data_IF_911589039318
#
_entry.id   IF_911589039318
#
_cell.length_a   1.000
_cell.length_b   1.000
_cell.length_c   1.000
_cell.angle_alpha   90.00
_cell.angle_beta   90.00
_cell.angle_gamma   90.00
#
_symmetry.space_group_name_H-M   'P 1'
#
loop_
_entity.id
_entity.type
_entity.pdbx_description
1 polymer ?
#
# COMPACT_ATOMS: atom_id res chain seq x y z
N UNK A 1 -15.72 12.15 14.44
CA UNK A 1 -16.83 12.67 13.06
C UNK A 1 -16.35 11.90 12.14
N UNK A 2 -17.17 10.74 11.45
CA UNK A 2 -16.35 10.54 10.25
C UNK A 2 -16.15 11.74 9.49
N UNK A 3 -15.05 11.19 8.69
CA UNK A 3 -14.68 11.92 7.19
C UNK A 3 -15.99 12.28 6.35
N UNK A 4 -15.90 13.60 6.09
CA UNK A 4 -16.75 14.20 5.61
C UNK A 4 -16.72 14.35 4.16
N UNK A 5 -17.26 13.82 3.28
CA UNK A 5 -16.70 14.99 2.02
C UNK A 5 -17.07 16.51 2.04
N UNK A 6 -16.20 17.10 1.18
CA UNK A 6 -16.50 18.75 1.14
C UNK A 6 -17.36 19.03 0.36
N UNK A 7 -18.25 19.45 0.61
CA UNK A 7 -19.51 20.37 0.34
C UNK A 7 -19.34 20.15 -1.28
N UNK A 8 -20.35 20.38 -2.43
CA UNK A 8 -20.16 20.55 -3.75
C UNK A 8 -19.62 21.92 -4.11
N UNK A 9 -20.08 22.99 -3.60
CA UNK A 9 -20.18 24.56 -3.58
C UNK A 9 -18.56 24.93 -3.37
N UNK A 10 -17.58 24.54 -1.83
CA UNK A 10 -16.47 24.04 -1.82
C UNK A 10 -15.56 23.91 -2.87
N UNK A 11 -15.68 22.58 -3.61
CA UNK A 11 -14.96 22.22 -5.04
C UNK A 11 -14.98 23.20 -5.88
N UNK A 12 -16.20 23.95 -6.11
CA UNK A 12 -16.87 24.30 -7.10
C UNK A 12 -15.81 25.65 -7.21
N UNK A 13 -16.27 26.20 -6.04
CA UNK A 13 -15.66 27.73 -5.91
C UNK A 13 -13.90 27.43 -6.12
N UNK A 14 -13.29 26.45 -6.28
CA UNK A 14 -11.43 26.41 -6.97
C UNK A 14 -11.60 25.54 -7.99
N UNK A 15 -12.72 25.26 -8.68
CA UNK A 15 -12.53 24.80 -10.05
C UNK A 15 -12.95 25.79 -11.51
N UNK A 16 -12.19 26.17 -12.80
CA UNK A 16 -12.29 26.92 -13.44
C UNK A 16 -12.73 27.68 -13.79
N UNK A 17 -14.36 27.78 -13.37
CA UNK A 17 -15.45 27.79 -13.30
C UNK A 17 -15.74 28.38 -15.00
N UNK A 18 -15.42 27.76 -16.09
CA UNK A 18 -15.16 28.34 -17.59
C UNK A 18 -16.61 27.54 -18.23
N UNK A 19 -17.33 26.39 -17.84
CA UNK A 19 -18.18 25.32 -17.96
C UNK A 19 -17.84 24.81 -19.29
N UNK A 20 -16.33 24.75 -20.09
CA UNK A 20 -16.55 24.39 -21.19
C UNK A 20 -16.59 23.09 -21.72
N UNK A 21 -17.12 21.90 -20.92
CA UNK A 21 -17.32 20.50 -21.38
C UNK A 21 -16.08 19.55 -21.58
N UNK A 22 -15.07 20.43 -21.71
CA UNK A 22 -13.65 19.14 -21.85
C UNK A 22 -13.84 18.19 -20.83
N UNK A 23 -14.28 17.92 -20.19
CA UNK A 23 -14.15 16.80 -18.93
C UNK A 23 -15.08 16.05 -19.21
N UNK A 24 -15.92 15.98 -19.83
CA UNK A 24 -17.19 15.38 -20.39
C UNK A 24 -18.81 16.09 -19.81
N UNK A 25 -18.43 16.72 -18.54
CA UNK A 25 -19.33 17.15 -17.56
C UNK A 25 -20.36 18.17 -18.23
N UNK A 26 -21.68 18.38 -18.07
CA UNK A 26 -22.69 19.46 -18.57
C UNK A 26 -21.96 20.57 -18.16
N UNK A 27 -21.34 20.86 -16.76
CA UNK A 27 -20.87 22.02 -16.32
C UNK A 27 -19.73 21.95 -14.88
N UNK A 28 -19.18 23.00 -14.77
CA UNK A 28 -18.36 22.33 -13.75
C UNK A 28 -18.73 22.20 -12.06
N UNK A 29 -20.44 22.59 -12.28
CA UNK A 29 -20.61 21.91 -10.65
C UNK A 29 -21.20 20.84 -10.95
N UNK A 30 -21.76 20.12 -12.07
CA UNK A 30 -21.52 18.93 -12.34
C UNK A 30 -20.25 18.09 -12.06
N UNK A 31 -19.23 18.54 -12.90
CA UNK A 31 -17.74 17.48 -12.57
C UNK A 31 -17.72 18.10 -10.46
N UNK A 32 -18.24 18.88 -9.96
CA UNK A 32 -17.83 19.24 -8.80
C UNK A 32 -18.60 17.88 -8.12
N UNK A 33 -19.52 17.81 -8.58
CA UNK A 33 -20.37 16.46 -7.53
C UNK A 33 -20.15 15.26 -8.14
N UNK A 34 -19.62 14.91 -8.88
CA UNK A 34 -19.21 13.97 -9.58
C UNK A 34 -17.32 13.54 -8.66
N UNK A 35 -16.49 14.65 -8.92
CA UNK A 35 -15.44 14.52 -8.25
C UNK A 35 -15.28 13.92 -6.76
N UNK A 36 -16.55 14.68 -6.29
CA UNK A 36 -16.94 14.42 -4.79
C UNK A 36 -17.12 12.87 -4.18
N UNK A 37 -17.92 12.36 -4.77
CA UNK A 37 -18.32 10.82 -5.32
C UNK A 37 -17.12 10.07 -5.90
N UNK A 38 -16.02 10.27 -6.08
CA UNK A 38 -14.86 9.82 -6.26
C UNK A 38 -15.18 9.18 -8.01
N UNK A 39 -16.27 9.24 -8.68
CA UNK A 39 -16.42 9.48 -10.08
C UNK A 39 -15.62 9.82 -11.23
N UNK A 40 -15.33 11.06 -10.56
CA UNK A 40 -14.31 11.39 -11.82
C UNK A 40 -12.96 11.67 -10.75
N UNK A 41 -11.77 12.25 -11.59
CA UNK A 41 -10.52 12.87 -10.67
C UNK A 41 -10.41 14.21 -11.18
N UNK A 42 -9.59 14.99 -10.79
CA UNK A 42 -9.21 16.15 -11.06
C UNK A 42 -8.24 15.90 -11.59
N UNK A 43 -7.42 15.45 -12.57
CA UNK A 43 -6.92 14.68 -13.56
C UNK A 43 -7.67 15.07 -15.09
N UNK A 44 -8.81 15.02 -15.05
CA UNK A 44 -10.28 14.40 -15.87
C UNK A 44 -10.65 15.86 -16.51
N UNK A 45 -10.27 16.93 -15.78
CA UNK A 45 -10.44 18.23 -16.40
C UNK A 45 -8.91 19.22 -16.73
N UNK A 46 -9.30 19.28 -17.96
CA UNK A 46 -8.18 19.55 -18.69
C UNK A 46 -7.54 20.94 -18.21
N UNK A 47 -8.32 21.87 -18.46
CA UNK A 47 -8.41 23.66 -17.87
C UNK A 47 -7.38 23.72 -16.71
N UNK A 48 -7.71 22.83 -15.50
CA UNK A 48 -7.52 23.13 -14.51
C UNK A 48 -5.94 22.20 -14.32
N UNK A 49 -5.19 21.64 -15.42
CA UNK A 49 -3.82 20.98 -15.41
C UNK A 49 -3.00 21.80 -15.94
N UNK A 50 -4.07 22.24 -17.21
CA UNK A 50 -2.94 22.75 -18.32
C UNK A 50 -2.63 24.19 -18.74
N UNK A 51 -3.72 25.05 -17.56
CA UNK A 51 -3.47 26.37 -17.61
C UNK A 51 -3.06 26.61 -16.24
N UNK A 52 -1.45 27.13 -16.12
CA UNK A 52 -0.82 27.43 -14.88
C UNK A 52 -1.51 28.61 -14.10
N UNK A 53 -2.43 29.43 -14.35
CA UNK A 53 -3.22 30.32 -13.52
C UNK A 53 -4.57 29.47 -12.41
N UNK A 54 -4.58 28.08 -12.68
CA UNK A 54 -5.08 27.12 -12.01
C UNK A 54 -4.31 26.59 -11.11
N UNK A 55 -3.09 26.73 -11.33
CA UNK A 55 -2.05 25.39 -10.94
C UNK A 55 -2.56 25.78 -8.83
N UNK A 56 -2.43 26.89 -8.06
CA UNK A 56 -2.68 27.02 -7.22
C UNK A 56 -4.39 26.40 -6.22
N UNK A 57 -5.32 26.72 -7.44
CA UNK A 57 -6.42 26.12 -6.97
C UNK A 57 -6.62 24.45 -6.92
N UNK A 58 -5.86 23.83 -8.06
CA UNK A 58 -5.19 22.42 -8.01
C UNK A 58 -4.79 21.95 -6.58
N UNK A 59 -3.86 22.70 -6.62
CA UNK A 59 -2.98 22.37 -5.14
C UNK A 59 -3.93 22.43 -4.02
N UNK A 60 -4.92 23.61 -4.04
CA UNK A 60 -5.52 23.37 -2.77
C UNK A 60 -7.01 22.38 -2.70
N UNK A 61 -7.71 21.81 -3.79
CA UNK A 61 -8.47 20.82 -4.43
C UNK A 61 -7.78 19.36 -4.01
N UNK A 62 -6.42 19.22 -4.29
CA UNK A 62 -5.69 17.91 -4.48
C UNK A 62 -5.84 17.48 -2.72
N UNK A 63 -5.20 18.51 -2.10
CA UNK A 63 -5.63 18.40 -0.55
C UNK A 63 -6.34 18.17 0.14
N UNK A 64 -7.72 18.81 -0.64
CA UNK A 64 -9.10 18.66 -0.20
C UNK A 64 -9.59 17.79 -0.24
N UNK A 65 -9.45 16.68 -1.41
CA UNK A 65 -10.01 15.21 -1.93
C UNK A 65 -8.82 14.33 -1.42
N UNK A 66 -7.84 14.95 -0.45
CA UNK A 66 -7.31 13.46 0.12
C UNK A 66 -7.62 12.14 0.88
N UNK A 67 -7.96 11.24 1.01
CA UNK A 67 -7.92 10.87 1.47
C UNK A 67 -7.37 10.47 3.05
N UNK A 68 -8.29 10.14 3.81
CA UNK A 68 -7.88 9.62 4.99
C UNK A 68 -6.81 8.72 5.27
N UNK A 69 -6.74 7.62 4.75
CA UNK A 69 -6.04 6.67 4.56
C UNK A 69 -5.46 7.38 3.18
N UNK A 70 -3.84 7.55 3.25
CA UNK A 70 -3.27 7.54 2.11
C UNK A 70 -2.75 6.35 1.43
N UNK A 71 -2.89 6.94 -0.21
CA UNK A 71 -2.37 6.12 -1.08
C UNK A 71 -1.28 5.91 -1.49
N UNK A 72 -0.44 4.30 -1.57
CA UNK A 72 0.62 3.95 -1.67
C UNK A 72 0.53 3.40 -3.30
N UNK A 73 1.52 3.95 -4.15
CA UNK A 73 1.39 3.04 -5.15
C UNK A 73 3.22 2.37 -5.29
N UNK A 74 2.66 1.17 -5.42
CA UNK A 74 3.97 -0.05 -5.84
C UNK A 74 3.70 -0.14 -7.61
N UNK A 75 5.25 -0.46 -8.03
CA UNK A 75 5.33 -0.55 -9.15
C UNK A 75 6.23 -1.15 -9.89
N UNK A 76 6.26 -2.17 -10.93
CA UNK A 76 6.90 -2.65 -11.78
C UNK A 76 7.07 -1.79 -13.33
N UNK A 77 8.02 -2.49 -14.44
CA UNK A 77 7.81 -1.59 -15.53
C UNK A 77 6.47 -1.34 -16.73
N UNK A 78 5.87 -2.32 -16.33
CA UNK A 78 4.92 -2.95 -16.95
C UNK A 78 2.77 -2.93 -15.98
N UNK A 79 3.16 -3.05 -15.03
CA UNK A 79 2.35 -2.89 -14.04
C UNK A 79 2.36 -1.87 -12.58
N UNK A 80 1.13 -1.13 -11.97
CA UNK A 80 0.83 -0.49 -10.79
C UNK A 80 -0.04 -1.07 -10.26
N UNK A 81 -0.02 -0.84 -9.09
CA UNK A 81 -1.07 -1.04 -8.16
C UNK A 81 -1.09 -0.29 -6.91
N UNK A 82 -2.29 0.70 -6.31
CA UNK A 82 -2.49 1.30 -5.58
C UNK A 82 -3.02 0.46 -4.18
N UNK A 83 -2.29 0.94 -2.98
CA UNK A 83 -2.74 0.38 -2.22
C UNK A 83 -3.65 1.51 -0.97
N UNK A 84 -4.51 1.32 0.09
CA UNK A 84 -4.48 2.66 0.73
C UNK A 84 -5.83 3.09 -0.17
N UNK A 85 -5.91 4.74 -0.01
CA UNK A 85 -6.59 5.55 -0.39
C UNK A 85 -8.42 5.08 -0.10
N UNK A 86 -8.09 5.44 1.64
CA UNK A 86 -9.44 5.02 2.03
C UNK A 86 -10.43 6.19 2.56
N UNK A 87 -11.71 6.35 2.38
CA UNK A 87 -12.70 7.42 3.49
C UNK A 87 -13.17 6.97 4.81
N UNK A 88 -13.61 5.75 4.37
CA UNK A 88 -14.51 5.80 5.47
C UNK A 88 -14.37 4.20 6.24
N UNK A 89 -15.36 4.20 6.95
CA UNK A 89 -14.70 2.26 7.97
C UNK A 89 -16.12 1.49 7.57
N UNK A 90 -16.96 2.03 7.14
CA UNK A 90 -18.16 1.04 6.85
C UNK A 90 -18.62 1.16 5.27
N UNK A 91 -18.70 0.42 4.64
CA UNK A 91 -19.17 0.13 3.11
C UNK A 91 -20.32 0.73 2.23
N UNK A 92 -21.39 0.78 3.35
CA UNK A 92 -22.71 1.56 3.57
C UNK A 92 -22.74 3.01 3.79
N UNK A 93 -21.40 3.47 4.08
CA UNK A 93 -21.28 5.18 4.02
C UNK A 93 -20.59 5.69 3.16
N UNK A 94 -19.90 4.93 2.04
CA UNK A 94 -19.19 5.02 1.25
C UNK A 94 -18.37 3.66 0.58
N UNK A 95 -18.57 3.74 -0.99
CA UNK A 95 -17.64 2.14 -1.46
C UNK A 95 -16.66 2.30 -1.15
N UNK A 96 -15.67 1.13 -1.15
CA UNK A 96 -14.29 0.94 -0.62
C UNK A 96 -13.85 1.16 -2.08
N UNK A 97 -12.73 2.30 -2.56
CA UNK A 97 -12.36 2.24 -3.48
C UNK A 97 -10.61 1.87 -3.19
N UNK A 98 -9.86 0.84 -4.70
CA UNK A 98 -8.52 0.22 -4.28
C UNK A 98 -9.03 -1.09 -3.52
N UNK A 99 -9.36 -1.94 -4.10
CA UNK A 99 -9.52 -3.09 -3.92
C UNK A 99 -8.21 -3.97 -2.81
N UNK A 100 -8.48 -4.45 -2.07
CA UNK A 100 -7.11 -4.85 -1.12
C UNK A 100 -6.71 -5.89 -2.10
N UNK A 101 -5.15 -5.41 -2.41
CA UNK A 101 -4.10 -5.77 -2.86
C UNK A 101 -3.50 -7.34 -1.78
N UNK A 102 -3.49 -8.89 -3.28
CA UNK A 102 -2.84 -9.89 -2.52
C UNK A 102 -1.76 -9.73 -3.19
N UNK A 103 -0.76 -10.61 -2.63
CA UNK A 103 0.55 -10.51 -2.34
C UNK A 103 0.86 -12.26 -2.45
N UNK A 104 1.50 -13.03 -3.37
CA UNK A 104 1.98 -14.20 -2.82
C UNK A 104 3.87 -14.31 -2.32
N UNK A 105 4.02 -14.85 -1.51
CA UNK A 105 5.71 -15.27 -1.39
C UNK A 105 5.89 -16.14 -1.82
N UNK A 106 7.41 -16.04 -2.18
CA UNK A 106 8.96 -16.47 -2.97
C UNK A 106 9.75 -16.36 -1.48
N UNK A 107 10.65 -17.41 -1.48
CA UNK A 107 12.04 -16.91 -0.64
C UNK A 107 13.07 -17.43 -1.38
N UNK A 108 14.45 -16.81 -1.03
CA UNK A 108 15.43 -16.96 -1.51
C UNK A 108 16.28 -18.33 -1.10
N UNK A 109 15.60 -19.04 -0.51
CA UNK A 109 16.01 -20.40 -0.53
C UNK A 109 15.51 -21.45 -1.40
N UNK A 110 14.79 -20.82 -2.44
CA UNK A 110 14.22 -21.78 -3.76
C UNK A 110 15.42 -21.87 -4.47
N UNK A 111 15.23 -23.02 -5.39
CA UNK A 111 16.38 -22.77 -6.57
C UNK A 111 15.30 -22.25 -7.57
N UNK A 112 16.18 -21.29 -8.51
CA UNK A 112 16.53 -20.66 -9.56
C UNK A 112 14.75 -21.08 -10.66
N UNK A 113 15.38 -22.49 -10.86
CA UNK A 113 13.96 -22.96 -11.86
C UNK A 113 12.04 -22.83 -10.73
N UNK A 114 12.44 -23.77 -9.81
CA UNK A 114 11.17 -23.48 -8.59
C UNK A 114 10.70 -22.07 -8.98
N UNK A 115 11.36 -20.97 -8.09
CA UNK A 115 11.36 -19.44 -7.99
C UNK A 115 10.53 -18.85 -9.42
N UNK A 116 11.24 -19.41 -10.60
CA UNK A 116 10.73 -19.00 -11.64
C UNK A 116 9.42 -19.50 -12.59
N UNK A 117 9.22 -20.74 -12.22
CA UNK A 117 8.07 -21.85 -11.95
C UNK A 117 6.65 -20.83 -11.20
N UNK A 118 7.27 -20.45 -9.75
CA UNK A 118 6.36 -19.55 -8.76
C UNK A 118 5.81 -18.90 -9.58
N UNK A 119 7.10 -17.92 -10.02
CA UNK A 119 6.88 -16.62 -10.48
C UNK A 119 5.85 -16.34 -11.52
N UNK A 120 5.75 -17.33 -12.28
CA UNK A 120 4.92 -17.50 -13.42
C UNK A 120 3.54 -17.84 -13.48
N UNK A 121 3.44 -18.46 -12.49
CA UNK A 121 2.01 -19.19 -11.58
C UNK A 121 1.36 -18.33 -10.88
N UNK A 122 1.68 -16.88 -10.59
CA UNK A 122 1.22 -16.08 -9.75
C UNK A 122 1.20 -15.06 -10.27
N UNK A 123 2.17 -14.90 -11.81
CA UNK A 123 1.57 -14.37 -12.69
C UNK A 123 0.45 -14.31 -13.70
N UNK A 124 0.11 -15.63 -13.66
CA UNK A 124 -0.71 -16.45 -14.71
C UNK A 124 -2.11 -16.57 -13.81
N UNK A 125 -2.21 -16.60 -12.40
CA UNK A 125 -3.26 -16.88 -12.11
C UNK A 125 -4.30 -15.92 -12.50
N UNK A 126 -5.42 -16.52 -12.83
CA UNK A 126 -6.71 -16.48 -13.07
C UNK A 126 -8.23 -16.95 -12.72
N UNK A 127 -8.91 -16.32 -11.95
CA UNK A 127 -9.90 -17.22 -11.40
C UNK A 127 -11.53 -16.23 -11.95
N UNK A 128 -12.45 -16.76 -12.68
CA UNK A 128 -13.52 -15.83 -13.06
C UNK A 128 -14.43 -16.38 -12.16
N UNK A 129 -14.85 -15.21 -11.52
CA UNK A 129 -16.02 -15.37 -10.69
C UNK A 129 -17.40 -14.28 -11.45
N UNK A 130 -18.41 -14.69 -11.80
CA UNK A 130 -19.55 -13.95 -11.92
C UNK A 130 -18.77 -13.33 -13.09
N UNK A 131 -18.43 -13.71 -14.20
CA UNK A 131 -18.04 -12.92 -14.88
C UNK A 131 -16.68 -11.65 -14.82
N UNK A 132 -16.05 -11.66 -13.45
CA UNK A 132 -14.88 -10.95 -13.39
C UNK A 132 -14.16 -11.85 -13.25
N UNK A 133 -13.31 -11.88 -13.71
CA UNK A 133 -11.20 -11.96 -13.82
C UNK A 133 -10.84 -11.47 -12.31
N UNK A 134 -10.66 -12.25 -11.36
CA UNK A 134 -9.94 -11.94 -10.36
C UNK A 134 -8.21 -12.21 -10.67
N UNK A 135 -7.76 -11.81 -9.88
CA UNK A 135 -5.93 -11.70 -10.71
C UNK A 135 -5.32 -11.25 -9.08
N UNK A 136 -4.09 -12.21 -9.05
CA UNK A 136 -3.09 -11.57 -8.02
C UNK A 136 -2.06 -10.35 -8.33
N UNK A 137 -2.15 -9.61 -7.59
CA UNK A 137 -1.55 -7.66 -7.24
C UNK A 137 0.07 -8.15 -7.12
N UNK A 138 0.55 -8.85 -6.42
CA UNK A 138 2.14 -8.80 -6.12
C UNK A 138 2.65 -9.95 -5.49
N UNK A 139 4.40 -9.76 -5.90
CA UNK A 139 4.94 -11.08 -5.19
C UNK A 139 5.72 -10.71 -4.24
N UNK A 140 5.46 -11.38 -3.40
CA UNK A 140 6.34 -10.95 -1.61
C UNK A 140 8.11 -11.82 -1.83
N UNK A 141 8.97 -11.28 -1.70
CA UNK A 141 9.96 -12.01 -2.23
C UNK A 141 10.55 -12.01 -0.78
N UNK A 142 11.01 -12.92 0.19
CA UNK A 142 11.06 -12.73 1.48
C UNK A 142 12.85 -13.63 1.60
N UNK A 143 13.55 -12.61 2.45
CA UNK A 143 14.67 -13.66 2.42
C UNK A 143 14.58 -13.96 3.84
N UNK A 144 14.82 -15.49 4.19
CA UNK A 144 15.08 -16.63 5.01
C UNK A 144 16.66 -16.80 4.89
N UNK A 145 17.25 -17.14 4.00
CA UNK A 145 18.87 -17.08 3.99
C UNK A 145 19.77 -16.37 4.71
N UNK A 146 19.59 -15.30 4.60
CA UNK A 146 20.15 -14.00 5.26
C UNK A 146 21.32 -13.80 4.67
N UNK A 147 21.37 -14.41 3.07
CA UNK A 147 22.53 -14.20 2.54
C UNK A 147 22.59 -13.01 1.08
N UNK A 148 23.27 -11.90 0.91
CA UNK A 148 23.10 -10.86 0.02
C UNK A 148 22.80 -10.82 -1.40
N UNK A 149 23.36 -12.56 -1.74
CA UNK A 149 23.73 -12.53 -2.73
C UNK A 149 22.39 -13.47 -3.37
N UNK A 150 22.27 -14.53 -2.82
CA UNK A 150 20.41 -15.07 -2.58
C UNK A 150 19.46 -14.42 -3.13
N UNK A 151 19.52 -13.18 -1.60
CA UNK A 151 18.60 -12.66 -2.10
C UNK A 151 18.42 -11.64 -2.92
N UNK A 152 19.52 -10.88 -3.49
CA UNK A 152 19.64 -10.00 -4.70
C UNK A 152 19.05 -10.57 -5.66
N UNK A 153 19.82 -12.30 -6.45
CA UNK A 153 19.83 -12.90 -6.96
C UNK A 153 18.16 -13.55 -7.70
N UNK A 154 17.23 -13.80 -5.99
CA UNK A 154 15.90 -14.17 -6.38
C UNK A 154 15.08 -13.10 -6.81
N UNK A 155 15.80 -11.79 -6.24
CA UNK A 155 14.72 -10.56 -6.51
C UNK A 155 14.59 -9.98 -8.31
N UNK A 156 16.47 -10.77 -8.67
CA UNK A 156 16.27 -10.66 -10.27
C UNK A 156 15.19 -11.53 -10.74
N UNK A 157 15.56 -12.49 -10.45
CA UNK A 157 14.69 -13.68 -11.16
C UNK A 157 13.23 -13.80 -10.77
N UNK A 158 12.64 -12.88 -10.02
CA UNK A 158 11.10 -12.77 -9.74
C UNK A 158 10.87 -11.55 -10.96
N UNK A 159 11.80 -10.42 -10.67
CA UNK A 159 11.20 -8.84 -11.67
C UNK A 159 11.50 -9.71 -13.30
N UNK A 160 12.89 -10.25 -13.48
CA UNK A 160 12.79 -10.93 -14.77
C UNK A 160 11.24 -11.79 -15.64
N UNK A 161 10.89 -12.41 -14.59
CA UNK A 161 9.74 -13.16 -15.24
C UNK A 161 8.53 -12.87 -14.72
N UNK A 162 7.60 -11.86 -13.88
CA UNK A 162 6.75 -11.35 -13.65
C UNK A 162 6.55 -9.76 -13.45
N UNK A 163 5.27 -9.31 -14.27
CA UNK A 163 5.21 -8.25 -14.26
C UNK A 163 4.42 -7.30 -13.20
N UNK A 164 4.39 -8.06 -12.18
CA UNK A 164 3.68 -8.00 -10.36
C UNK A 164 4.69 -6.98 -10.01
N UNK A 165 4.21 -5.66 -9.10
CA UNK A 165 4.93 -5.67 -8.41
C UNK A 165 5.21 -6.17 -7.47
N UNK A 166 6.82 -5.60 -6.45
CA UNK A 166 7.17 -6.86 -5.57
C UNK A 166 7.32 -6.24 -4.24
N UNK A 167 7.10 -6.20 -3.05
CA UNK A 167 7.35 -6.44 -1.81
C UNK A 167 8.36 -7.24 -1.02
N UNK A 168 9.92 -6.60 -1.03
CA UNK A 168 10.97 -6.87 -0.54
C UNK A 168 11.01 -6.98 1.25
N UNK A 169 10.88 -8.31 1.42
CA UNK A 169 10.45 -8.70 2.93
C UNK A 169 12.01 -9.35 3.49
N UNK A 170 12.25 -8.21 3.99
CA UNK A 170 13.09 -8.43 5.04
C UNK A 170 13.61 -7.51 5.86
N UNK A 171 14.10 -7.89 7.36
CA UNK A 171 14.44 -6.57 8.42
C UNK A 171 15.68 -6.40 8.38
N UNK A 172 16.57 -6.86 7.30
CA UNK A 172 18.09 -6.23 7.56
C UNK A 172 18.15 -4.95 5.87
N UNK A 173 18.71 -4.17 6.60
CA UNK A 173 18.91 -2.37 5.50
C UNK A 173 19.82 -3.65 4.51
N UNK A 174 20.43 -4.06 4.60
CA UNK A 174 22.05 -4.23 3.40
C UNK A 174 21.43 -5.27 2.42
N UNK A 175 20.63 -6.14 2.85
CA UNK A 175 19.66 -7.15 2.13
C UNK A 175 18.33 -6.45 1.33
N UNK A 176 17.88 -5.77 1.78
CA UNK A 176 16.76 -4.60 0.93
C UNK A 176 17.66 -3.93 0.34
N UNK A 177 18.72 -3.29 0.49
CA UNK A 177 19.56 -2.02 -0.62
C UNK A 177 19.99 -2.50 -1.88
N UNK A 178 20.60 -4.21 -0.99
CA UNK A 178 21.34 -5.08 -2.90
C UNK A 178 19.73 -5.60 -3.18
N UNK A 179 18.70 -5.76 -2.82
CA UNK A 179 17.38 -6.06 -3.87
C UNK A 179 17.33 -4.57 -4.90
N UNK A 180 17.15 -3.55 -4.31
CA UNK A 180 17.08 -2.18 -4.42
C UNK A 180 18.24 -2.04 -6.20
N UNK A 181 19.36 -2.17 -5.70
CA UNK A 181 20.21 -2.08 -6.65
C UNK A 181 19.92 -2.63 -7.85
N UNK A 182 19.63 -4.03 -8.17
CA UNK A 182 18.93 -4.74 -8.84
C UNK A 182 17.82 -4.78 -9.59
N UNK A 183 17.44 -4.00 -8.66
CA UNK A 183 16.02 -3.77 -9.46
C UNK A 183 15.86 -2.17 -10.41
N UNK A 184 16.99 -1.62 -10.04
CA UNK A 184 16.51 -0.07 -10.81
C UNK A 184 15.73 0.62 -10.60
N UNK A 185 15.58 1.53 -9.93
CA UNK A 185 14.51 2.45 -9.46
C UNK A 185 15.02 3.44 -10.87
N UNK A 186 13.73 4.06 -11.34
CA UNK A 186 12.62 4.53 -10.87
C UNK A 186 11.78 3.21 -11.61
N UNK A 187 12.25 2.73 -12.56
CA UNK A 187 11.35 1.46 -13.16
C UNK A 187 10.62 0.89 -12.20
N UNK A 188 10.92 0.54 -11.54
CA UNK A 188 10.78 -0.88 -10.37
C UNK A 188 10.75 0.12 -8.78
N UNK A 189 9.35 0.11 -8.28
CA UNK A 189 8.91 0.62 -7.17
C UNK A 189 8.61 -0.35 -5.96
N UNK A 190 9.27 -1.21 -5.52
CA UNK A 190 8.39 -1.89 -4.43
C UNK A 190 7.99 -1.36 -3.35
N UNK A 191 7.74 -2.28 -2.63
CA UNK A 191 7.39 -2.06 -1.09
C UNK A 191 8.36 -3.06 0.01
N UNK A 192 9.18 -1.66 1.11
CA UNK A 192 10.12 -2.46 1.63
C UNK A 192 9.30 -3.35 2.61
N UNK A 193 9.39 -4.02 3.15
CA UNK A 193 8.95 -4.92 4.36
C UNK A 193 9.55 -5.38 5.46
N UNK A 194 10.97 -4.67 6.30
CA UNK A 194 10.08 -3.64 7.44
C UNK A 194 11.13 -2.51 8.19
N UNK A 195 10.36 -1.43 8.22
CA UNK A 195 11.36 -0.98 9.14
C UNK A 195 10.64 -1.51 11.04
N UNK A 196 11.50 -1.55 11.85
CA UNK A 196 11.05 -1.75 13.32
C UNK A 196 12.28 -0.36 14.09
N UNK A 197 11.82 -1.00 15.04
CA UNK A 197 12.44 -0.55 16.44
C UNK A 197 13.51 -0.37 16.35
N UNK A 198 14.15 -1.77 15.72
CA UNK A 198 15.62 -1.53 15.73
C UNK A 198 16.75 -1.31 14.44
N UNK A 199 15.86 -1.01 13.75
CA UNK A 199 16.82 -0.65 11.90
C UNK A 199 15.50 0.44 11.28
N UNK A 200 14.77 1.36 12.03
CA UNK A 200 14.10 2.16 11.15
C UNK A 200 15.22 3.05 10.69
N UNK A 201 15.69 3.77 11.39
CA UNK A 201 16.75 5.10 10.56
C UNK A 201 17.58 4.27 9.35
N UNK A 202 18.20 3.27 8.85
CA UNK A 202 19.01 3.13 7.41
C UNK A 202 17.65 2.10 6.72
N UNK A 203 16.85 1.90 7.56
CA UNK A 203 15.48 1.30 6.69
C UNK A 203 15.04 2.64 5.39
N UNK A 204 14.79 4.07 6.61
CA UNK A 204 14.01 5.49 6.56
C UNK A 204 15.34 6.31 5.23
N UNK A 205 16.58 5.84 5.34
CA UNK A 205 17.53 6.42 4.51
C UNK A 205 17.68 5.99 3.44
N UNK A 206 17.57 4.68 3.36
CA UNK A 206 17.68 3.51 1.80
C UNK A 206 16.04 3.78 1.33
N UNK A 207 14.62 3.67 2.00
CA UNK A 207 13.56 4.22 1.64
C UNK A 207 13.57 5.36 0.63
N UNK A 208 14.53 6.54 1.45
CA UNK A 208 14.27 7.70 1.03
C UNK A 208 15.24 8.02 -0.54
N UNK A 209 16.63 7.51 -0.55
CA UNK A 209 17.38 7.32 -1.34
C UNK A 209 17.09 6.72 -2.59
N UNK A 210 16.20 5.55 -2.53
CA UNK A 210 15.28 4.48 -3.61
C UNK A 210 14.25 5.27 -4.02
N UNK A 211 13.63 6.19 -3.31
CA UNK A 211 12.02 7.09 -3.65
C UNK A 211 11.04 5.51 -3.72
N UNK A 212 11.54 5.23 -2.47
CA UNK A 212 9.95 3.55 -2.80
C UNK A 212 9.67 3.66 -1.21
N UNK A 213 8.30 3.22 -1.16
CA UNK A 213 7.68 2.99 -0.26
C UNK A 213 7.66 1.96 0.92
N UNK A 214 7.60 2.59 2.21
CA UNK A 214 8.24 1.63 3.46
C UNK A 214 7.07 0.92 4.46
N UNK A 215 6.84 -0.07 4.73
CA UNK A 215 6.40 -0.76 5.86
C UNK A 215 7.05 -0.57 7.38
N UNK A 216 6.04 -0.51 8.11
CA UNK A 216 6.23 -0.18 9.93
C UNK A 216 6.07 -1.78 10.36
N UNK A 217 6.89 -2.15 10.82
CA UNK A 217 6.01 -2.97 11.70
C UNK A 217 5.92 -3.15 12.92
N UNK A 218 5.36 -3.35 13.78
CA UNK A 218 5.17 -3.28 15.33
C UNK A 218 4.46 -4.16 15.63
N UNK A 219 4.55 -5.27 15.57
CA UNK A 219 3.40 -6.75 16.33
C UNK A 219 3.35 -6.75 17.66
N UNK A 220 1.63 -6.22 17.83
CA UNK A 220 1.41 -6.44 19.17
C UNK A 220 1.76 -4.81 20.07
N UNK A 221 2.23 -3.85 19.51
CA UNK A 221 2.36 -2.96 19.92
C UNK A 221 1.96 -1.79 18.68
N UNK A 222 0.67 -0.88 19.09
CA UNK A 222 0.12 0.10 18.76
C UNK A 222 1.21 1.51 18.84
N UNK A 223 1.74 1.25 19.91
CA UNK A 223 2.10 3.06 20.56
C UNK A 223 3.59 3.12 19.71
N UNK A 224 4.21 1.62 19.80
CA UNK A 224 5.45 1.70 19.36
C UNK A 224 5.14 2.07 17.42
N UNK A 225 4.28 1.36 17.08
CA UNK A 225 3.69 1.99 15.57
C UNK A 225 3.46 2.80 15.04
N UNK A 226 2.67 3.51 16.04
CA UNK A 226 2.12 5.09 15.74
C UNK A 226 3.34 6.07 16.36
N UNK A 227 4.43 5.41 16.97
CA UNK A 227 5.79 6.45 16.99
C UNK A 227 7.15 5.99 16.28
N UNK A 228 6.43 5.05 15.13
CA UNK A 228 7.87 4.91 14.33
C UNK A 228 6.96 5.80 13.36
N UNK A 229 5.66 5.88 13.27
CA UNK A 229 5.01 6.10 11.81
C UNK A 229 5.30 7.76 12.12
N UNK A 230 5.30 8.46 13.29
CA UNK A 230 5.42 10.14 13.52
C UNK A 230 6.75 10.02 13.19
N UNK A 231 7.88 9.25 13.98
CA UNK A 231 9.46 9.57 13.50
C UNK A 231 9.71 9.62 11.89
N UNK A 232 9.20 9.06 10.94
CA UNK A 232 9.49 8.58 10.03
C UNK A 232 9.27 9.64 8.98
N UNK A 233 7.90 9.66 9.49
CA UNK A 233 7.08 11.28 8.52
C UNK A 233 7.49 12.13 8.66
N UNK A 234 7.49 12.79 10.04
CA UNK A 234 8.24 13.97 10.37
C UNK A 234 9.23 14.55 10.80
N UNK A 235 9.97 12.94 11.31
CA UNK A 235 11.61 13.33 11.29
C UNK A 235 12.28 13.34 10.24
N UNK A 236 12.11 12.65 8.84
CA UNK A 236 12.56 11.59 7.99
C UNK A 236 11.99 12.30 6.60
N UNK A 237 10.82 12.94 6.69
CA UNK A 237 9.62 13.37 5.76
C UNK A 237 9.55 12.34 4.80
N UNK A 238 9.44 11.22 5.28
CA UNK A 238 8.64 10.16 4.45
C UNK A 238 7.13 9.97 4.75
N UNK A 239 6.57 10.52 3.48
CA UNK A 239 5.22 10.87 3.21
C UNK A 239 4.36 9.16 3.07
N UNK A 240 4.62 8.60 2.41
CA UNK A 240 4.45 6.39 1.68
C UNK A 240 5.06 5.89 2.57
N UNK A 241 3.90 5.64 3.75
CA UNK A 241 4.20 4.35 4.88
C UNK A 241 3.15 3.50 4.12
N UNK A 242 3.17 2.34 4.86
CA UNK A 242 2.26 1.36 5.20
C UNK A 242 2.24 0.66 6.78
N UNK A 243 1.62 0.22 7.51
CA UNK A 243 1.64 -0.08 8.62
C UNK A 243 1.02 -1.53 9.11
N UNK A 244 1.99 -2.34 9.50
CA UNK A 244 2.02 -3.77 9.83
C UNK A 244 1.72 -4.04 11.44
N UNK A 245 0.80 -3.84 12.11
CA UNK A 245 0.36 -4.50 13.53
C UNK A 245 0.52 -5.01 14.19
N UNK A 246 0.48 -6.25 13.11
CA UNK A 246 0.63 -7.76 13.25
C UNK A 246 -0.14 -8.44 13.11
N UNK A 247 -0.26 -10.11 12.51
CA UNK A 247 -1.40 -10.92 12.68
C UNK A 247 -1.10 -11.87 13.48
N UNK A 248 -1.62 -11.84 14.99
CA UNK A 248 -0.85 -12.38 16.07
C UNK A 248 -1.90 -13.99 15.84
N UNK A 249 -1.04 -15.29 16.68
CA UNK A 249 -2.05 -16.00 16.85
C UNK A 249 -2.09 -16.52 18.19
N UNK A 250 -2.36 -17.51 18.64
CA UNK A 250 -3.13 -18.20 20.16
C UNK A 250 -3.99 -17.29 20.73
N UNK A 251 -4.51 -17.82 21.70
CA UNK A 251 -5.35 -16.96 22.74
C UNK A 251 -5.47 -15.80 22.92
N UNK A 252 -6.37 -15.29 22.61
CA UNK A 252 -6.77 -13.47 22.13
C UNK A 252 -5.93 -12.92 20.61
N UNK A 253 -5.00 -13.70 19.94
CA UNK A 253 -4.45 -13.34 18.86
C UNK A 253 -5.04 -12.42 17.90
N UNK A 254 -6.17 -13.40 17.68
CA UNK A 254 -6.94 -13.07 16.18
C UNK A 254 -7.77 -11.73 16.91
N UNK A 255 -8.38 -11.88 18.12
CA UNK A 255 -9.26 -10.93 18.88
C UNK A 255 -8.22 -9.42 18.81
N UNK A 256 -6.91 -9.26 18.79
CA UNK A 256 -6.16 -8.51 18.89
C UNK A 256 -5.77 -8.24 17.14
N UNK A 257 -5.62 -8.89 16.41
CA UNK A 257 -5.26 -8.57 15.01
C UNK A 257 -6.50 -7.64 14.60
N UNK A 258 -8.16 -8.33 14.82
CA UNK A 258 -8.96 -7.39 14.50
C UNK A 258 -9.41 -6.47 14.96
N UNK A 259 -9.06 -6.40 16.40
CA UNK A 259 -9.03 -4.87 17.12
C UNK A 259 -8.12 -3.90 16.55
N UNK A 260 -7.02 -4.21 16.02
CA UNK A 260 -5.85 -3.43 15.64
C UNK A 260 -6.41 -2.70 14.25
N UNK A 261 -5.77 -3.30 13.37
CA UNK A 261 -6.62 -3.10 12.28
C UNK A 261 -8.02 -2.32 12.05
N UNK A 262 -8.82 -2.80 13.15
CA UNK A 262 -9.97 -1.95 12.83
C UNK A 262 -10.10 -0.64 13.80
N UNK A 263 -9.10 -0.18 14.87
CA UNK A 263 -8.56 0.67 15.33
C UNK A 263 -7.77 2.21 14.73
N UNK A 264 -6.78 1.12 13.92
CA UNK A 264 -6.03 2.00 13.49
C UNK A 264 -6.82 2.66 11.75
N UNK A 265 -7.93 1.78 11.26
CA UNK A 265 -8.91 2.59 10.63
C UNK A 265 -9.50 3.96 10.78
N UNK A 266 -10.28 3.25 12.10
CA UNK A 266 -11.32 4.16 12.77
C UNK A 266 -10.45 5.72 12.94
N UNK A 267 -9.47 5.24 13.53
CA UNK A 267 -8.56 6.80 13.71
C UNK A 267 -7.96 7.17 12.56
N UNK A 268 -7.83 6.79 11.47
CA UNK A 268 -7.38 7.66 10.05
C UNK A 268 -8.79 8.19 9.91
N UNK A 269 -9.89 7.56 9.58
CA UNK A 269 -11.44 7.84 8.72
C UNK A 269 -12.00 8.60 9.34
N UNK A 270 -11.25 8.40 10.91
CA UNK A 270 -13.18 9.05 11.72
C UNK A 270 -12.47 10.11 13.36
N UNK A 271 -11.03 10.03 13.56
CA UNK A 271 -10.69 10.76 13.90
C UNK A 271 -9.68 11.59 13.17
N UNK A 272 -9.35 11.61 12.15
CA UNK A 272 -8.78 12.54 10.69
C UNK A 272 -7.25 12.06 11.60
N UNK A 273 -6.47 11.09 12.21
CA UNK A 273 -5.62 10.75 12.74
C UNK A 273 -4.39 10.57 11.92
N UNK A 274 -3.67 11.55 12.15
CA UNK A 274 -2.32 11.59 10.57
C UNK A 274 -1.34 10.18 10.87
N UNK A 275 -1.14 9.87 12.00
CA UNK A 275 -0.16 8.91 12.11
C UNK A 275 -0.92 7.60 11.80
N UNK A 276 -2.35 7.58 12.08
CA UNK A 276 -3.25 5.92 11.69
C UNK A 276 -3.66 6.45 10.18
N UNK A 277 -2.98 7.31 9.26
CA UNK A 277 -3.78 7.86 8.18
C UNK A 277 -2.80 6.92 7.39
N UNK A 278 -2.40 5.31 7.07
CA UNK A 278 -1.64 4.59 5.86
C UNK A 278 -2.27 3.77 5.71
N UNK A 279 -1.70 3.31 4.69
CA UNK A 279 -2.40 1.93 4.73
C UNK A 279 -2.22 0.52 5.17
N UNK A 280 -2.74 0.04 5.51
CA UNK A 280 -2.38 -1.75 6.48
C UNK A 280 -2.00 -2.54 5.77
N UNK A 281 -0.80 -3.75 6.24
CA UNK A 281 -0.69 -4.29 5.46
C UNK A 281 -0.35 -5.66 6.80
N UNK A 282 -1.61 -6.95 6.40
CA UNK A 282 -1.59 -8.28 6.93
C UNK A 282 -0.52 -9.41 6.12
N UNK A 283 -0.32 -9.55 7.52
CA UNK A 283 0.90 -10.52 6.86
C UNK A 283 0.39 -11.79 6.92
N UNK A 284 -0.57 -12.90 7.12
CA UNK A 284 -1.11 -13.84 7.89
C UNK A 284 0.22 -15.00 7.63
N UNK A 285 1.21 -15.13 6.82
CA UNK A 285 2.43 -15.93 6.97
C UNK A 285 3.12 -15.45 8.04
N UNK A 286 3.10 -14.75 9.00
CA UNK A 286 4.07 -14.22 10.14
C UNK A 286 3.71 -15.63 11.01
N UNK A 287 2.77 -16.74 11.15
CA UNK A 287 2.09 -17.69 11.78
C UNK A 287 3.32 -18.83 11.80
N UNK A 288 3.81 -18.48 10.62
CA UNK A 288 5.05 -19.68 10.57
C UNK A 288 6.21 -19.46 11.26
N UNK A 289 6.42 -18.18 12.07
CA UNK A 289 7.55 -17.37 13.05
C UNK A 289 6.78 -17.86 14.63
N UNK A 290 5.90 -17.95 14.71
CA UNK A 290 4.83 -17.68 15.68
C UNK A 290 4.38 -18.85 16.69
N UNK A 291 4.01 -19.62 15.55
CA UNK A 291 3.49 -21.58 16.09
C UNK A 291 5.26 -22.61 15.91
N UNK A 292 5.16 -23.58 16.41
CA UNK A 292 5.54 -24.25 16.26
C UNK A 292 4.64 -25.75 16.19
N UNK A 293 4.54 -26.80 15.42
CA UNK A 293 3.59 -28.20 15.47
C UNK A 293 3.22 -28.52 14.26
N UNK A 294 2.53 -29.70 13.88
CA UNK A 294 2.03 -30.11 12.49
C UNK A 294 1.86 -28.89 11.77
N UNK A 295 2.29 -28.76 10.48
CA UNK A 295 2.32 -27.69 10.01
C UNK A 295 0.82 -27.72 8.65
N UNK A 296 0.20 -28.62 9.11
CA UNK A 296 -1.56 -28.05 8.99
C UNK A 296 -1.96 -27.51 9.85
N UNK A 297 -1.64 -27.36 10.89
CA UNK A 297 -2.14 -26.42 12.04
C UNK A 297 -1.69 -25.04 11.94
N UNK A 298 -0.80 -24.92 11.44
CA UNK A 298 -0.02 -23.58 11.09
C UNK A 298 -0.79 -23.17 9.69
N UNK A 299 -1.03 -23.98 9.01
CA UNK A 299 -1.52 -23.71 7.42
C UNK A 299 -3.04 -23.26 7.85
N UNK A 300 -3.82 -23.82 8.63
CA UNK A 300 -5.53 -23.18 9.59
C UNK A 300 -5.28 -22.09 9.94
N UNK A 301 -3.82 -21.53 11.03
CA UNK A 301 -3.50 -20.81 11.58
C UNK A 301 -3.95 -19.24 10.46
N UNK A 302 -3.07 -19.52 8.97
CA UNK A 302 -2.41 -18.79 7.91
C UNK A 302 -3.83 -18.25 7.74
N UNK A 303 -4.89 -18.96 7.17
CA UNK A 303 -6.14 -19.63 6.31
C UNK A 303 -7.37 -18.95 7.46
N UNK A 304 -7.08 -18.50 8.78
CA UNK A 304 -7.80 -17.28 9.70
C UNK A 304 -7.50 -16.02 9.70
N UNK A 305 -6.43 -15.55 9.48
CA UNK A 305 -6.08 -14.70 10.03
C UNK A 305 -6.17 -13.69 8.90
#
# INVERSE_FOLDING_TARGET
>A
MPWKPPAPIDVYQLLPKTNCGKCGEANCMAFAVRLISLEVKLEDCPPLIEEDRFRESYEKLRKLLLPPVKEVELRSPKRSIKIGGKYVLFRHELKYHNPTAIAIDVDDSMEVEVLTRRAQIIEGFEYEYVGQKLKLDAIAVRSVTGDLKKFAKAVSVVAENSSLPLILCSTNPALVEAALEVLGPPYHRPLIYAATKDNWREMAEIAKRFDVPLAIAAPGDLDMLVSLAKTLSEGMGLEELVLDPGCLVGPGGLSYTVKAYSWLRYKAAYDLWKYAGYPLLATPISVWTQMSGDPRDVMWWEAIL
#
